data_IF_142976123485
#
_entry.id   IF_142976123485
#
_cell.length_a   1.000
_cell.length_b   1.000
_cell.length_c   1.000
_cell.angle_alpha   90.00
_cell.angle_beta   90.00
_cell.angle_gamma   90.00
#
_symmetry.space_group_name_H-M   'P 1'
#
loop_
_entity.id
_entity.type
_entity.pdbx_description
1 polymer ?
#
# COMPACT_ATOMS: atom_id res chain seq x y z
N UNK A 1 33.38 -15.27 41.23
CA UNK A 1 33.27 -15.74 40.21
C UNK A 1 31.72 -15.52 39.65
N UNK A 2 31.18 -14.65 38.93
CA UNK A 2 29.87 -14.13 39.37
C UNK A 2 29.32 -13.21 37.67
N UNK A 3 29.21 -14.03 36.85
CA UNK A 3 28.79 -13.92 35.35
C UNK A 3 27.03 -13.56 35.68
N UNK A 4 27.19 -11.82 35.58
CA UNK A 4 25.59 -11.94 35.56
C UNK A 4 25.09 -11.89 33.86
N UNK A 5 24.89 -13.02 33.52
CA UNK A 5 24.41 -12.56 32.14
C UNK A 5 23.31 -11.70 31.54
N UNK A 6 23.61 -10.72 31.05
CA UNK A 6 22.23 -9.21 30.66
C UNK A 6 21.52 -10.22 29.54
N UNK A 7 20.30 -10.80 30.19
CA UNK A 7 19.35 -11.23 28.90
C UNK A 7 19.37 -10.07 28.05
N UNK A 8 19.16 -10.90 26.70
CA UNK A 8 18.71 -9.66 25.21
C UNK A 8 17.60 -9.29 25.35
N UNK A 9 17.96 -7.53 25.68
CA UNK A 9 17.43 -6.64 25.19
C UNK A 9 16.47 -7.16 24.10
N UNK A 10 15.27 -7.51 24.80
CA UNK A 10 14.09 -7.57 23.08
C UNK A 10 14.11 -6.40 22.79
N UNK A 11 14.18 -6.33 21.37
CA UNK A 11 13.73 -6.05 19.94
C UNK A 11 12.95 -4.73 19.86
N UNK A 12 14.15 -3.42 19.56
CA UNK A 12 13.20 -2.47 18.64
C UNK A 12 11.81 -1.79 18.92
N UNK A 13 12.16 -1.19 19.98
CA UNK A 13 10.60 0.42 19.97
C UNK A 13 9.97 0.28 18.31
N UNK A 14 9.00 -0.29 18.63
CA UNK A 14 7.41 0.38 18.11
C UNK A 14 7.62 1.94 18.39
N UNK A 15 8.13 2.74 17.00
CA UNK A 15 8.54 3.90 17.31
C UNK A 15 6.73 4.51 17.71
N UNK A 16 7.01 5.10 19.15
CA UNK A 16 5.80 5.53 19.63
C UNK A 16 4.84 6.76 19.32
N UNK A 17 4.70 6.66 17.42
CA UNK A 17 3.95 7.88 17.21
C UNK A 17 3.00 7.07 16.17
N UNK A 18 3.06 5.80 15.63
CA UNK A 18 2.36 5.38 14.64
C UNK A 18 0.79 5.14 15.00
N UNK A 19 0.33 6.10 14.60
CA UNK A 19 -1.80 6.03 14.79
C UNK A 19 -2.38 5.89 13.29
N UNK A 20 -3.33 5.17 13.40
CA UNK A 20 -4.18 4.91 12.06
C UNK A 20 -3.85 6.34 10.73
N UNK A 21 -4.40 7.60 11.95
CA UNK A 21 -4.34 8.76 10.98
C UNK A 21 -3.03 9.03 10.33
N UNK A 22 -1.91 8.91 11.15
CA UNK A 22 -0.60 8.79 10.06
C UNK A 22 -0.57 7.67 8.84
N UNK A 23 -1.18 6.48 8.89
CA UNK A 23 -1.09 6.03 7.95
C UNK A 23 -1.84 6.67 6.87
N UNK A 24 -3.28 6.58 7.26
CA UNK A 24 -3.81 7.52 6.20
C UNK A 24 -3.60 9.02 5.56
N UNK A 25 -2.65 9.61 6.57
CA UNK A 25 -2.02 10.80 5.71
C UNK A 25 -1.05 10.20 4.78
N UNK A 26 -0.21 9.15 5.29
CA UNK A 26 0.96 8.27 4.31
C UNK A 26 0.23 7.64 3.04
N UNK A 27 -0.97 7.76 3.33
CA UNK A 27 -1.60 6.55 1.83
C UNK A 27 -1.85 7.87 1.19
N UNK A 28 -2.63 9.05 1.58
CA UNK A 28 -2.95 10.21 0.86
C UNK A 28 -1.55 10.26 -0.01
N UNK A 29 -0.36 10.73 0.97
CA UNK A 29 1.04 11.01 -0.03
C UNK A 29 1.55 10.20 -0.86
N UNK A 30 1.08 9.06 -0.75
CA UNK A 30 1.14 7.93 -2.00
C UNK A 30 0.27 8.02 -3.20
N UNK A 31 -1.22 8.00 -2.92
CA UNK A 31 -1.87 7.89 -4.08
C UNK A 31 -2.52 9.13 -3.80
N UNK A 32 -2.41 10.40 -3.64
CA UNK A 32 -2.74 11.92 -3.58
C UNK A 32 -3.81 11.86 -3.21
N UNK A 33 -4.91 12.73 -3.28
CA UNK A 33 -6.48 13.15 -3.12
C UNK A 33 -7.87 11.99 -4.10
N UNK A 34 -6.89 11.29 -5.05
CA UNK A 34 -7.84 9.89 -5.83
C UNK A 34 -7.03 9.21 -6.11
N UNK A 35 -7.19 8.13 -5.13
CA UNK A 35 -6.03 6.54 -6.00
C UNK A 35 -6.68 5.85 -7.29
N UNK A 36 -7.51 6.55 -8.02
CA UNK A 36 -8.12 6.33 -9.21
C UNK A 36 -7.08 7.43 -9.82
N UNK A 37 -7.01 8.58 -9.83
CA UNK A 37 -5.96 9.35 -10.72
C UNK A 37 -4.89 8.77 -10.43
N UNK A 38 -4.14 8.32 -9.45
CA UNK A 38 -2.82 8.02 -9.34
C UNK A 38 -2.61 6.46 -10.46
N UNK A 39 -3.72 5.75 -10.07
CA UNK A 39 -3.29 4.48 -11.05
C UNK A 39 -3.04 4.90 -12.60
N UNK A 40 -4.39 5.73 -12.63
CA UNK A 40 -4.37 6.05 -14.00
C UNK A 40 -2.91 7.14 -14.57
N UNK A 41 -2.28 7.58 -13.51
CA UNK A 41 -0.78 8.32 -13.90
C UNK A 41 0.14 7.20 -14.18
N UNK A 42 -0.24 6.51 -13.34
CA UNK A 42 0.96 4.99 -13.57
C UNK A 42 0.86 3.60 -14.57
N UNK A 43 -0.48 3.99 -14.80
CA UNK A 43 -0.47 3.59 -16.43
C UNK A 43 -0.72 4.28 -17.64
N UNK A 44 -0.31 5.34 -17.51
CA UNK A 44 0.06 6.42 -18.38
C UNK A 44 1.63 6.27 -18.45
N UNK A 45 2.32 6.30 -17.18
CA UNK A 45 3.76 6.60 -17.48
C UNK A 45 4.44 4.83 -18.17
N UNK A 46 3.84 3.91 -17.70
CA UNK A 46 4.32 2.38 -18.69
C UNK A 46 3.55 2.59 -19.83
N UNK A 47 2.29 3.20 -20.19
CA UNK A 47 1.93 3.01 -21.66
C UNK A 47 2.92 3.93 -22.50
N UNK A 48 3.74 4.99 -21.63
CA UNK A 48 4.30 5.94 -22.20
C UNK A 48 6.21 5.85 -22.56
N UNK A 49 6.33 5.00 -21.33
CA UNK A 49 7.74 4.70 -21.49
C UNK A 49 8.17 3.18 -21.27
N UNK A 50 7.15 2.17 -21.21
CA UNK A 50 7.32 0.85 -20.61
C UNK A 50 8.19 1.02 -19.10
N UNK A 51 8.23 1.88 -18.41
CA UNK A 51 8.89 1.86 -17.39
C UNK A 51 7.67 1.53 -16.15
N UNK A 52 7.97 0.33 -15.43
CA UNK A 52 7.56 0.10 -14.11
C UNK A 52 7.64 0.63 -12.65
N UNK A 53 9.15 1.34 -12.84
CA UNK A 53 9.94 1.74 -11.46
C UNK A 53 8.88 2.06 -10.31
N UNK A 54 7.48 2.99 -10.92
CA UNK A 54 6.97 3.99 -10.13
C UNK A 54 5.81 2.77 -9.38
N UNK A 55 5.50 1.89 -10.41
CA UNK A 55 4.31 0.77 -10.06
C UNK A 55 5.06 -0.22 -8.62
N UNK A 56 5.85 -0.50 -8.83
CA UNK A 56 7.48 -1.21 -7.91
C UNK A 56 7.50 -0.27 -7.05
N UNK A 57 8.16 0.79 -6.72
CA UNK A 57 8.39 1.85 -6.16
C UNK A 57 6.79 1.94 -5.04
N UNK A 58 5.45 2.14 -5.44
CA UNK A 58 4.26 2.47 -5.06
C UNK A 58 3.92 1.34 -4.21
N UNK A 59 4.08 -0.10 -5.00
CA UNK A 59 3.76 -1.58 -3.51
C UNK A 59 4.91 -1.47 -2.82
N UNK A 60 5.76 -1.05 -2.64
CA UNK A 60 6.95 -1.15 -2.09
C UNK A 60 6.55 -0.30 -0.44
N UNK A 61 5.93 0.60 -0.67
CA UNK A 61 5.35 1.61 0.11
C UNK A 61 4.37 1.29 0.77
N UNK A 62 3.66 1.09 -0.04
CA UNK A 62 2.12 0.28 0.20
C UNK A 62 1.85 -0.80 1.41
N UNK A 63 2.96 -1.72 1.15
CA UNK A 63 3.40 -2.84 1.81
C UNK A 63 4.07 -2.83 3.04
N UNK A 64 4.90 -1.46 3.28
CA UNK A 64 5.54 -1.18 4.53
C UNK A 64 4.39 -0.42 5.26
N UNK A 65 3.26 0.21 4.90
CA UNK A 65 2.30 1.00 5.66
C UNK A 65 1.05 -0.09 5.80
N UNK A 66 0.79 -1.33 5.18
CA UNK A 66 0.04 -2.57 5.66
C UNK A 66 0.88 -3.03 6.65
N UNK A 67 2.13 -3.07 6.94
CA UNK A 67 3.18 -3.94 7.72
C UNK A 67 2.41 -2.66 8.91
N UNK A 68 3.03 -1.39 9.26
CA UNK A 68 2.67 -1.01 10.70
C UNK A 68 1.25 -0.74 10.94
N UNK A 69 0.71 -0.86 9.72
CA UNK A 69 -0.95 -0.90 10.47
C UNK A 69 -1.50 -2.06 10.92
N UNK A 70 -1.21 -3.71 10.40
CA UNK A 70 -1.16 -4.41 11.10
C UNK A 70 -0.47 -4.42 12.78
N UNK A 71 0.92 -3.88 12.69
CA UNK A 71 1.20 -3.65 13.89
C UNK A 71 0.15 -3.00 15.10
N UNK A 72 -0.46 -1.91 14.54
CA UNK A 72 -1.20 -1.10 15.61
C UNK A 72 -2.67 -2.07 15.59
N UNK A 73 -2.80 -2.55 14.78
CA UNK A 73 -4.51 -3.41 15.52
C UNK A 73 -4.34 -4.63 16.02
N UNK A 74 -2.56 -4.78 15.92
CA UNK A 74 -2.47 -6.41 17.09
C UNK A 74 -1.91 -5.41 18.36
N UNK A 75 -1.62 -4.24 18.55
CA UNK A 75 -1.30 -3.72 19.58
C UNK A 75 -2.61 -3.09 20.62
N UNK A 76 -3.96 -2.89 19.22
CA UNK A 76 -4.94 -1.98 20.04
C UNK A 76 -5.82 -2.87 20.78
N UNK A 77 -6.43 -2.57 21.86
CA UNK A 77 -7.40 -3.54 22.66
C UNK A 77 -9.04 -3.85 21.87
N UNK A 78 -9.23 -4.91 21.25
CA UNK A 78 -10.22 -4.98 20.38
C UNK A 78 -11.54 -4.24 20.08
N UNK A 79 -11.28 -3.56 19.25
CA UNK A 79 -12.16 -2.64 18.72
C UNK A 79 -11.33 -1.53 17.77
N UNK A 80 -12.37 -2.22 16.68
CA UNK A 80 -12.40 -1.41 15.44
C UNK A 80 -11.63 -0.42 14.55
N UNK A 81 -10.70 0.36 15.24
CA UNK A 81 -9.66 1.09 14.57
C UNK A 81 -8.68 0.69 13.74
N UNK A 82 -8.89 1.57 12.62
CA UNK A 82 -7.76 1.10 11.01
C UNK A 82 -8.51 -0.14 10.25
N UNK A 83 -9.98 -0.40 10.71
CA UNK A 83 -10.70 -1.32 9.39
C UNK A 83 -10.38 -0.99 8.65
N UNK A 84 -11.30 -0.01 7.72
CA UNK A 84 -11.29 1.17 6.53
C UNK A 84 -9.84 1.09 6.05
N UNK A 85 -8.98 2.25 6.87
CA UNK A 85 -7.79 2.53 6.53
C UNK A 85 -7.16 0.75 5.89
N UNK A 86 -7.11 -0.12 6.25
CA UNK A 86 -6.61 -1.12 6.01
C UNK A 86 -7.26 -1.36 4.63
N UNK A 87 -8.58 -2.13 4.64
CA UNK A 87 -9.38 -1.86 3.17
C UNK A 87 -8.72 -0.81 2.20
N UNK A 88 -8.13 0.58 2.85
CA UNK A 88 -7.99 1.05 1.47
C UNK A 88 -6.56 0.98 0.98
N UNK A 89 -5.79 0.95 1.87
CA UNK A 89 -4.15 0.28 1.98
C UNK A 89 -4.28 -1.08 0.66
N UNK A 90 -5.06 -2.07 1.53
CA UNK A 90 -5.27 -3.21 0.68
C UNK A 90 -5.45 -3.57 -1.12
N UNK A 91 -6.72 -2.48 -1.16
CA UNK A 91 -7.10 -2.49 -2.16
C UNK A 91 -6.39 -1.63 -3.45
N UNK A 92 -5.57 -0.55 -2.96
CA UNK A 92 -4.94 0.00 -3.83
C UNK A 92 -3.32 -1.05 -3.82
N UNK A 93 -2.84 -2.08 -3.07
CA UNK A 93 -1.91 -2.81 -3.21
C UNK A 93 -2.80 -3.53 -4.17
N UNK A 94 -3.72 -4.38 -3.96
CA UNK A 94 -4.43 -5.07 -4.99
C UNK A 94 -3.57 -5.29 -6.65
N UNK A 95 -4.57 -3.68 -6.23
CA UNK A 95 -4.74 -2.97 -7.81
C UNK A 95 -3.38 -2.68 -8.64
N UNK A 96 -2.30 -2.07 -7.88
CA UNK A 96 -0.75 -2.01 -8.27
C UNK A 96 -0.48 -3.61 -8.69
N UNK A 97 -0.58 -4.90 -7.58
CA UNK A 97 -0.25 -5.95 -8.12
C UNK A 97 -0.87 -6.28 -9.70
N UNK A 98 -2.15 -6.11 -9.74
CA UNK A 98 -2.79 -6.51 -10.49
C UNK A 98 -2.04 -6.22 -12.07
N UNK A 99 -2.33 -4.73 -11.90
CA UNK A 99 -1.39 -4.14 -13.25
C UNK A 99 0.49 -4.43 -13.08
N UNK A 100 0.73 -4.61 -12.15
CA UNK A 100 1.82 -5.35 -12.42
C UNK A 100 2.39 -6.36 -13.06
N UNK A 101 1.36 -7.51 -12.32
CA UNK A 101 1.27 -8.89 -13.23
C UNK A 101 0.60 -9.01 -14.71
N UNK A 102 -0.45 -7.94 -15.27
CA UNK A 102 -0.45 -7.96 -16.65
C UNK A 102 0.17 -7.33 -17.37
N UNK A 103 0.91 -6.22 -16.68
CA UNK A 103 2.43 -5.89 -17.49
C UNK A 103 3.16 -6.78 -17.99
N UNK A 104 3.69 -7.47 -16.52
CA UNK A 104 4.54 -8.79 -16.64
C UNK A 104 4.22 -9.50 -17.80
N UNK A 105 2.75 -10.19 -17.87
CA UNK A 105 2.21 -11.06 -18.86
C UNK A 105 2.17 -10.92 -20.49
N UNK A 106 2.79 -9.09 -20.27
CA UNK A 106 2.91 -8.55 -21.71
C UNK A 106 1.07 -8.61 -22.23
N UNK A 107 0.37 -8.10 -21.62
CA UNK A 107 -1.09 -8.06 -21.48
C UNK A 107 -1.24 -6.02 -22.21
N UNK A 108 -2.20 -6.07 -22.75
CA UNK A 108 -2.35 -4.88 -23.54
C UNK A 108 -3.36 -3.67 -22.23
N UNK A 109 -2.23 -3.46 -21.65
CA UNK A 109 -2.63 -2.46 -20.40
C UNK A 109 -3.69 -1.38 -20.89
N UNK A 110 -3.49 -0.96 -21.97
CA UNK A 110 -4.48 -0.02 -23.07
C UNK A 110 -5.93 -0.63 -22.99
N UNK A 111 -5.69 -2.08 -23.40
CA UNK A 111 -7.11 -2.33 -23.88
C UNK A 111 -7.69 -3.07 -22.50
N UNK A 112 -6.98 -3.45 -21.51
CA UNK A 112 -7.21 -3.52 -19.96
C UNK A 112 -8.48 -2.35 -19.86
N UNK A 113 -8.05 -1.14 -19.93
CA UNK A 113 -8.31 0.21 -19.50
C UNK A 113 -9.44 0.41 -20.09
N UNK A 114 -9.37 0.21 -21.49
CA UNK A 114 -10.62 0.88 -22.54
C UNK A 114 -11.58 -0.41 -22.14
N UNK A 115 -11.48 -1.52 -21.67
CA UNK A 115 -12.82 -2.45 -21.38
C UNK A 115 -13.29 -2.72 -19.60
N UNK A 116 -12.66 -1.92 -19.41
CA UNK A 116 -12.72 -1.83 -17.55
C UNK A 116 -12.18 -2.91 -16.82
N UNK A 117 -11.44 -4.20 -17.12
CA UNK A 117 -10.86 -4.76 -16.65
C UNK A 117 -9.94 -5.01 -15.71
N UNK A 118 -9.62 -3.71 -15.76
CA UNK A 118 -8.55 -3.42 -14.22
C UNK A 118 -9.14 -3.25 -13.17
N UNK A 119 -9.37 -3.61 -11.78
CA UNK A 119 -9.97 -4.05 -11.09
C UNK A 119 -9.98 -2.25 -10.30
N UNK A 120 -9.60 -1.07 -10.41
CA UNK A 120 -9.32 -0.29 -10.31
C UNK A 120 -10.24 0.39 -10.45
N UNK A 121 -11.01 0.42 -11.55
CA UNK A 121 -12.16 0.74 -12.02
C UNK A 121 -13.58 0.85 -11.38
N UNK A 122 -13.63 0.22 -10.15
CA UNK A 122 -14.39 -0.21 -9.46
C UNK A 122 -13.80 1.25 -8.21
N UNK A 123 -13.16 1.80 -7.97
CA UNK A 123 -12.98 2.72 -6.72
C UNK A 123 -13.27 3.79 -6.94
N UNK A 124 -14.61 3.96 -7.01
CA UNK A 124 -14.79 5.65 -7.16
C UNK A 124 -14.91 6.15 -5.24
N UNK A 125 -14.14 7.11 -5.20
CA UNK A 125 -14.49 7.55 -3.74
C UNK A 125 -13.71 6.94 -2.62
N UNK A 126 -12.54 6.17 -2.65
CA UNK A 126 -11.68 5.33 -1.77
C UNK A 126 -10.73 6.87 -0.78
N UNK A 127 -10.96 8.01 -1.03
CA UNK A 127 -10.44 8.94 -0.35
C UNK A 127 -11.10 9.36 0.97
#
# INVERSE_FOLDING_TARGET
MDGHMKGPQKSTLIDDTDTTEQIEVELQRITGKSSRKFVNSLCDEYLKNSDYSNIYSSLTALEQLEGRLRAIQWAAPQGHEGTATAQKVRMVTRILEDLLLNAMEGNNISDLRHRGLLLYQSVDDVC
#
